data_IF_419857148437
#
_entry.id   IF_419857148437
#
_cell.length_a   1.000
_cell.length_b   1.000
_cell.length_c   1.000
_cell.angle_alpha   90.00
_cell.angle_beta   90.00
_cell.angle_gamma   90.00
#
_symmetry.space_group_name_H-M   'P 1'
#
loop_
_entity.id
_entity.type
_entity.pdbx_description
1 polymer ?
#
# COMPACT_ATOMS: atom_id res chain seq x y z
N UNK A 1 -15.39 -14.86 -19.11
CA UNK A 1 -15.93 -14.40 -17.53
C UNK A 1 -17.13 -13.43 -17.70
N UNK A 2 -17.47 -13.65 -16.51
CA UNK A 2 -18.79 -12.31 -16.68
C UNK A 2 -18.20 -11.11 -16.05
N UNK A 3 -18.76 -9.51 -16.50
CA UNK A 3 -18.07 -8.84 -15.71
C UNK A 3 -18.59 -8.51 -14.20
N UNK A 4 -19.36 -8.90 -14.27
CA UNK A 4 -19.76 -8.86 -12.78
C UNK A 4 -18.84 -9.84 -11.68
N UNK A 5 -18.74 -10.98 -12.15
CA UNK A 5 -17.63 -11.54 -11.37
C UNK A 5 -16.01 -11.15 -11.51
N UNK A 6 -15.90 -10.24 -12.78
CA UNK A 6 -14.50 -9.74 -12.54
C UNK A 6 -14.85 -8.45 -11.37
N UNK A 7 -15.81 -7.49 -11.58
CA UNK A 7 -15.59 -6.53 -10.71
C UNK A 7 -15.76 -7.16 -8.94
N UNK A 8 -16.41 -8.40 -8.86
CA UNK A 8 -16.31 -8.73 -7.33
C UNK A 8 -14.60 -9.22 -6.91
N UNK A 9 -14.21 -9.97 -7.80
CA UNK A 9 -12.74 -10.42 -7.79
C UNK A 9 -11.88 -9.15 -7.40
N UNK A 10 -12.23 -7.83 -8.41
CA UNK A 10 -10.92 -6.91 -7.79
C UNK A 10 -11.33 -6.18 -6.62
N UNK A 11 -12.60 -5.76 -6.30
CA UNK A 11 -12.98 -5.40 -4.89
C UNK A 11 -13.09 -6.09 -3.69
N UNK A 12 -12.79 -7.68 -4.27
CA UNK A 12 -12.23 -8.37 -3.40
C UNK A 12 -11.12 -8.69 -2.89
N UNK A 13 -9.88 -8.08 -4.14
CA UNK A 13 -8.25 -8.09 -4.16
C UNK A 13 -8.08 -7.13 -3.01
N UNK A 14 -8.65 -6.01 -3.15
CA UNK A 14 -8.62 -4.45 -2.92
C UNK A 14 -8.69 -4.70 -1.33
N UNK A 15 -9.56 -5.50 -0.65
CA UNK A 15 -9.58 -6.27 0.45
C UNK A 15 -8.74 -6.69 1.42
N UNK A 16 -8.37 -7.52 0.55
CA UNK A 16 -7.31 -8.93 0.77
C UNK A 16 -5.82 -7.54 0.71
N UNK A 17 -5.76 -7.12 -0.04
CA UNK A 17 -4.56 -6.24 -0.28
C UNK A 17 -4.20 -5.41 0.62
N UNK A 18 -5.32 -4.62 1.42
CA UNK A 18 -5.11 -3.90 2.85
C UNK A 18 -5.01 -4.53 3.84
N UNK A 19 -5.50 -5.79 3.56
CA UNK A 19 -5.34 -6.55 5.35
C UNK A 19 -3.90 -7.36 4.91
N UNK A 20 -3.59 -7.41 3.89
CA UNK A 20 -2.09 -8.48 3.26
C UNK A 20 -0.90 -7.26 3.46
N UNK A 21 -1.46 -5.93 3.18
CA UNK A 21 -0.30 -4.95 3.60
C UNK A 21 -0.45 -4.36 4.83
N UNK A 22 -1.57 -4.15 5.54
CA UNK A 22 -1.14 -4.48 6.93
C UNK A 22 -0.40 -4.98 7.53
N UNK A 23 -0.55 -6.74 7.16
CA UNK A 23 0.11 -8.07 7.93
C UNK A 23 1.56 -8.15 7.91
N UNK A 24 1.87 -7.53 6.30
CA UNK A 24 3.27 -7.14 6.19
C UNK A 24 3.74 -6.29 6.63
N UNK A 25 3.17 -5.03 6.77
CA UNK A 25 3.90 -3.80 7.38
C UNK A 25 4.14 -4.45 8.82
N UNK A 26 3.48 -5.09 9.21
CA UNK A 26 3.71 -5.23 10.88
C UNK A 26 4.42 -6.28 11.11
N UNK A 27 4.82 -7.57 10.33
CA UNK A 27 5.27 -8.68 10.85
C UNK A 27 6.19 -8.75 10.04
N UNK A 28 6.68 -8.32 8.75
CA UNK A 28 7.46 -8.51 7.91
C UNK A 28 8.39 -7.47 7.99
N UNK A 29 7.89 -5.70 7.61
CA UNK A 29 8.46 -5.07 7.40
C UNK A 29 9.18 -4.52 8.93
N UNK A 30 7.98 -4.28 10.11
CA UNK A 30 8.43 -4.18 10.92
C UNK A 30 9.26 -5.12 11.88
N UNK A 31 9.59 -6.11 11.07
CA UNK A 31 10.33 -7.25 11.62
C UNK A 31 11.43 -7.90 10.89
N UNK A 32 11.04 -9.66 10.04
CA UNK A 32 12.72 -9.44 9.32
C UNK A 32 13.28 -8.96 8.58
N UNK A 33 12.14 -8.17 7.51
CA UNK A 33 12.84 -7.09 6.40
C UNK A 33 12.74 -5.69 7.41
N UNK A 34 13.31 -4.99 8.58
CA UNK A 34 13.18 -3.88 8.91
C UNK A 34 14.38 -3.22 8.49
N UNK A 35 15.68 -4.25 8.06
CA UNK A 35 16.95 -3.59 7.53
C UNK A 35 16.27 -2.74 6.04
N UNK A 36 15.32 -3.10 4.96
CA UNK A 36 14.70 -2.64 3.92
C UNK A 36 14.18 -0.98 4.26
N UNK A 37 13.21 -1.58 5.18
CA UNK A 37 11.86 -0.90 5.33
C UNK A 37 12.12 0.71 6.36
N UNK A 38 13.46 0.57 7.22
CA UNK A 38 13.87 1.40 7.88
C UNK A 38 14.97 2.56 7.13
N UNK A 39 15.02 2.12 6.01
CA UNK A 39 15.61 3.41 5.29
C UNK A 39 13.89 4.49 4.54
N UNK A 40 12.79 3.91 5.19
CA UNK A 40 12.12 4.55 4.89
C UNK A 40 11.36 5.31 6.06
N UNK A 41 11.95 4.62 7.29
CA UNK A 41 11.32 5.84 8.60
C UNK A 41 12.41 6.42 8.74
N UNK A 42 13.76 6.50 8.13
CA UNK A 42 14.79 7.76 8.58
C UNK A 42 14.69 8.33 7.48
N UNK A 43 14.60 9.84 7.54
CA UNK A 43 14.75 10.72 6.48
C UNK A 43 15.86 11.01 5.46
N UNK A 44 15.64 10.54 4.65
CA UNK A 44 16.55 10.53 3.14
C UNK A 44 15.98 11.29 1.74
N UNK A 45 17.03 12.03 1.62
CA UNK A 45 17.13 12.53 0.40
C UNK A 45 17.46 11.84 -0.94
N UNK A 46 16.10 11.71 -2.22
CA UNK A 46 16.54 10.85 -3.37
C UNK A 46 14.78 10.43 -3.79
N UNK A 47 15.27 10.31 -5.14
CA UNK A 47 13.48 9.82 -5.66
C UNK A 47 13.47 8.43 -5.33
N UNK A 48 14.59 8.01 -4.98
CA UNK A 48 14.12 6.18 -4.66
C UNK A 48 14.18 5.43 -3.43
N UNK A 49 13.79 4.69 -2.82
CA UNK A 49 14.09 4.12 -1.45
C UNK A 49 14.21 2.89 -1.55
N UNK A 50 14.87 1.85 -1.08
CA UNK A 50 15.19 0.88 -0.85
C UNK A 50 13.54 -0.15 -0.79
N UNK A 51 12.89 0.39 -0.03
CA UNK A 51 11.41 0.10 0.38
C UNK A 51 10.37 -0.39 -1.12
N UNK A 52 11.21 0.70 -2.29
CA UNK A 52 10.43 0.39 -3.58
C UNK A 52 10.30 -1.03 -3.98
N UNK A 53 11.35 -1.38 -3.12
CA UNK A 53 11.37 -3.27 -3.69
C UNK A 53 10.15 -4.11 -3.46
N UNK A 54 9.51 -3.63 -2.33
CA UNK A 54 8.65 -4.22 -2.30
C UNK A 54 7.01 -3.79 -3.38
N UNK A 55 7.52 -2.44 -3.57
CA UNK A 55 6.34 -2.00 -5.06
C UNK A 55 6.95 -2.74 -6.19
N UNK A 56 7.99 -3.25 -6.37
CA UNK A 56 8.31 -3.86 -7.31
C UNK A 56 7.83 -5.07 -7.39
N UNK A 57 7.75 -6.19 -6.25
CA UNK A 57 7.52 -7.00 -5.67
C UNK A 57 6.36 -7.98 -6.31
N UNK A 58 5.20 -6.49 -5.60
CA UNK A 58 4.16 -6.51 -5.98
C UNK A 58 3.63 -6.58 -7.33
N UNK A 59 4.31 -5.40 -8.33
CA UNK A 59 3.89 -5.51 -9.70
C UNK A 59 4.72 -6.38 -10.28
N UNK A 60 5.29 -7.00 -10.11
CA UNK A 60 5.75 -8.35 -10.95
C UNK A 60 4.88 -9.33 -10.71
N UNK A 61 4.41 -9.86 -9.38
CA UNK A 61 3.40 -10.60 -8.75
C UNK A 61 2.12 -10.21 -9.78
N UNK A 62 1.80 -9.28 -9.91
CA UNK A 62 0.83 -8.62 -10.90
C UNK A 62 0.49 -8.66 -12.25
N UNK A 63 1.70 -8.23 -12.72
CA UNK A 63 2.34 -8.42 -14.48
C UNK A 63 2.21 -9.95 -14.59
N UNK A 64 2.72 -10.86 -13.76
CA UNK A 64 2.75 -12.35 -14.15
C UNK A 64 1.52 -13.05 -13.91
N UNK A 65 0.36 -12.52 -12.91
CA UNK A 65 -0.94 -12.49 -13.02
C UNK A 65 -1.55 -12.22 -14.08
N UNK A 66 -1.82 -10.76 -14.92
CA UNK A 66 -2.06 -10.59 -16.23
C UNK A 66 -1.99 -11.34 -16.83
N UNK A 67 -0.48 -11.51 -17.08
CA UNK A 67 0.03 -12.69 -18.16
C UNK A 67 -0.22 -14.22 -18.51
N UNK A 68 -0.87 -14.59 -17.10
CA UNK A 68 -0.96 -16.03 -17.13
C UNK A 68 -2.50 -16.12 -17.18
N UNK A 69 -3.48 -14.70 -17.30
CA UNK A 69 -4.77 -14.99 -17.44
C UNK A 69 -5.43 -13.89 -18.49
N UNK A 70 -4.44 -13.56 -19.61
CA UNK A 70 -4.72 -12.64 -20.53
C UNK A 70 -5.61 -13.33 -21.33
N UNK A 71 -5.72 -14.19 -21.95
CA UNK A 71 -5.56 -14.61 -23.44
C UNK A 71 -7.51 -14.86 -23.10
N UNK A 72 -8.45 -15.15 -21.72
CA UNK A 72 -9.16 -15.60 -21.57
C UNK A 72 -9.94 -15.16 -20.93
N UNK A 73 -9.31 -14.02 -20.21
CA UNK A 73 -9.58 -13.19 -19.46
C UNK A 73 -10.40 -13.78 -18.24
N UNK A 74 -9.64 -14.59 -17.41
CA UNK A 74 -9.91 -15.48 -16.34
C UNK A 74 -9.46 -15.04 -15.00
N UNK A 75 -9.94 -15.33 -14.02
CA UNK A 75 -9.82 -15.09 -12.50
C UNK A 75 -8.45 -14.35 -12.05
N UNK A 76 -6.99 -15.09 -12.83
CA UNK A 76 -5.92 -14.88 -12.64
C UNK A 76 -6.15 -12.93 -12.93
N UNK A 77 -6.09 -12.89 -14.41
CA UNK A 77 -6.39 -11.46 -14.85
C UNK A 77 -6.76 -10.62 -13.95
N UNK A 78 -7.67 -10.83 -12.96
CA UNK A 78 -8.68 -9.63 -12.54
C UNK A 78 -7.94 -9.60 -11.20
N UNK A 79 -7.73 -10.50 -10.67
CA UNK A 79 -6.92 -10.79 -9.25
C UNK A 79 -5.58 -9.81 -10.03
N UNK A 80 -4.74 -10.01 -10.80
CA UNK A 80 -3.39 -8.83 -11.17
C UNK A 80 -4.16 -7.63 -11.19
N UNK A 81 -5.15 -7.29 -11.96
CA UNK A 81 -5.49 -6.00 -12.25
C UNK A 81 -5.76 -5.26 -10.59
N UNK A 82 -6.80 -6.03 -9.86
CA UNK A 82 -6.92 -5.88 -8.47
C UNK A 82 -5.63 -5.38 -7.97
N UNK A 83 -4.59 -5.90 -7.54
CA UNK A 83 -3.58 -5.73 -6.82
C UNK A 83 -2.77 -4.70 -7.68
N UNK A 84 -2.74 -4.56 -8.89
CA UNK A 84 -2.47 -3.24 -9.89
C UNK A 84 -3.02 -2.04 -9.48
N UNK A 85 -4.20 -1.66 -8.91
CA UNK A 85 -5.17 -0.87 -8.95
C UNK A 85 -4.89 -0.63 -7.41
N UNK A 86 -4.85 -1.80 -6.60
CA UNK A 86 -4.55 -1.18 -5.20
C UNK A 86 -2.47 -0.42 -5.35
N UNK A 87 -1.73 -1.03 -6.23
CA UNK A 87 -1.05 -0.81 -6.05
C UNK A 87 -1.09 0.64 -6.57
N UNK A 88 -1.52 1.14 -7.29
CA UNK A 88 -1.71 2.65 -7.60
C UNK A 88 -2.26 3.48 -6.86
N UNK A 89 -3.41 3.16 -6.04
CA UNK A 89 -3.90 3.48 -4.82
C UNK A 89 -3.08 3.53 -3.74
N UNK A 90 -1.91 2.70 -2.95
CA UNK A 90 -1.22 2.76 -2.19
C UNK A 90 0.02 3.71 -2.88
N UNK A 91 0.41 3.86 -3.99
CA UNK A 91 1.57 5.29 -4.69
C UNK A 91 0.63 6.54 -4.46
N UNK A 92 -0.15 6.64 -5.21
CA UNK A 92 -1.34 8.12 -4.44
C UNK A 92 -1.82 8.19 -3.09
N UNK A 93 -2.04 7.72 -2.53
CA UNK A 93 -2.27 8.29 -0.84
C UNK A 93 -0.93 8.05 -0.18
N UNK A 94 -0.46 6.52 -0.12
CA UNK A 94 0.91 6.96 0.92
C UNK A 94 2.17 7.28 -0.17
N UNK A 95 2.46 7.68 -0.69
CA UNK A 95 3.88 8.07 -1.75
C UNK A 95 3.90 9.36 -2.47
N UNK A 96 2.83 9.64 -2.62
CA UNK A 96 2.45 11.08 -3.33
C UNK A 96 1.63 11.89 -1.88
N UNK A 97 0.83 11.69 -1.65
CA UNK A 97 -0.18 12.42 -0.87
C UNK A 97 0.43 11.88 0.79
N UNK A 98 0.91 11.41 1.36
CA UNK A 98 1.19 11.45 2.98
C UNK A 98 2.93 11.73 2.86
N UNK A 99 3.12 10.85 2.46
CA UNK A 99 5.05 11.36 1.55
C UNK A 99 5.77 12.22 1.24
N UNK A 100 4.67 12.64 0.20
CA UNK A 100 5.11 13.99 -0.87
C UNK A 100 6.23 13.92 -1.44
N UNK A 101 6.42 12.27 -2.11
CA UNK A 101 7.43 12.31 -3.14
C UNK A 101 7.53 12.54 -4.08
N UNK A 102 6.20 13.44 -4.24
CA UNK A 102 6.17 14.15 -5.47
C UNK A 102 5.63 15.15 -5.15
N UNK A 103 5.53 16.69 -5.53
CA UNK A 103 4.17 17.80 -4.94
C UNK A 103 3.16 17.67 -4.68
N UNK A 104 2.70 17.32 -3.30
CA UNK A 104 1.40 16.46 -3.24
C UNK A 104 0.64 17.78 -2.92
N UNK A 105 -0.75 17.29 -3.17
CA UNK A 105 -1.80 17.81 -3.23
C UNK A 105 -2.57 17.93 -1.69
N UNK A 106 -3.32 18.78 -1.39
CA UNK A 106 -3.42 19.37 -0.26
C UNK A 106 -5.38 18.99 -0.59
N UNK A 107 -5.95 18.39 0.64
CA UNK A 107 -7.48 18.19 0.84
C UNK A 107 -7.58 18.41 2.42
N UNK A 108 -8.70 18.84 2.46
CA UNK A 108 -9.83 18.91 3.64
C UNK A 108 -10.31 17.97 4.21
N UNK A 109 -10.71 16.80 3.26
CA UNK A 109 -11.33 15.98 3.56
C UNK A 109 -10.89 14.98 4.88
N UNK A 110 -11.92 15.04 5.92
CA UNK A 110 -11.57 14.40 7.39
C UNK A 110 -10.78 13.10 7.56
N UNK A 111 -11.68 12.11 6.66
CA UNK A 111 -10.84 11.15 6.65
C UNK A 111 -9.28 10.71 5.70
N UNK A 112 -8.99 11.64 4.86
CA UNK A 112 -7.80 12.11 3.79
C UNK A 112 -7.02 12.70 4.99
N UNK A 113 -7.37 12.49 6.18
CA UNK A 113 -6.90 14.00 7.13
C UNK A 113 -6.10 12.88 8.10
N UNK A 114 -7.15 11.93 8.32
CA UNK A 114 -7.00 10.79 9.34
C UNK A 114 -5.95 10.14 8.55
N UNK A 115 -6.17 9.47 8.00
CA UNK A 115 -5.12 8.83 7.21
C UNK A 115 -3.59 9.09 7.56
N UNK A 116 -3.72 10.41 6.63
CA UNK A 116 -2.43 10.74 7.20
C UNK A 116 -1.77 11.06 8.10
N UNK A 117 -2.78 11.70 9.21
CA UNK A 117 -2.01 11.90 10.59
C UNK A 117 -1.59 10.56 10.89
N UNK A 118 -2.58 9.24 11.35
CA UNK A 118 -2.12 8.05 11.75
C UNK A 118 -0.54 7.82 10.89
N UNK A 119 -0.93 7.94 9.95
CA UNK A 119 0.71 7.02 9.17
C UNK A 119 2.43 8.25 9.44
N UNK A 120 1.96 9.20 10.01
CA UNK A 120 2.37 10.15 10.43
C UNK A 120 2.79 9.99 12.01
N UNK A 121 1.99 9.20 13.10
CA UNK A 121 2.44 8.86 13.98
C UNK A 121 2.99 7.67 13.83
N UNK A 122 2.57 6.80 13.00
CA UNK A 122 3.69 5.56 12.29
C UNK A 122 4.95 5.56 12.39
N UNK A 123 5.24 6.80 11.06
CA UNK A 123 6.57 7.25 11.17
C UNK A 123 7.24 8.20 12.23
N UNK A 124 6.55 8.37 13.65
CA UNK A 124 7.26 9.18 14.84
C UNK A 124 8.53 8.26 15.32
N UNK A 125 8.08 6.41 15.54
CA UNK A 125 8.84 5.62 15.76
C UNK A 125 9.96 5.38 14.40
N UNK A 126 11.26 6.11 14.79
CA UNK A 126 12.26 5.82 14.23
C UNK A 126 12.84 4.01 14.11
N UNK A 127 12.28 3.41 14.93
CA UNK A 127 12.58 2.05 15.44
C UNK A 127 11.99 0.75 15.09
N UNK A 128 12.43 -0.52 14.74
CA UNK A 128 11.70 -1.47 14.63
C UNK A 128 10.11 -1.41 15.82
N UNK A 129 10.52 -1.64 16.67
CA UNK A 129 9.51 -1.77 17.91
C UNK A 129 8.97 -0.51 18.38
N UNK A 130 7.81 -0.36 19.06
CA UNK A 130 6.90 0.41 19.22
C UNK A 130 6.08 1.31 17.92
N UNK A 131 6.31 0.63 16.71
CA UNK A 131 5.18 1.06 15.54
C UNK A 131 3.76 1.24 16.00
N UNK A 132 2.87 2.18 15.62
CA UNK A 132 1.76 2.22 15.59
C UNK A 132 1.15 2.18 14.47
N UNK A 133 -0.23 1.90 14.01
CA UNK A 133 -1.06 2.27 12.81
C UNK A 133 0.03 1.97 11.16
N UNK A 134 -0.48 0.53 11.00
CA UNK A 134 0.16 -0.34 9.85
C UNK A 134 -0.25 -0.10 8.80
N UNK A 135 -1.70 0.23 8.91
CA UNK A 135 -2.58 0.24 7.72
C UNK A 135 -2.28 1.67 7.18
N UNK A 136 -2.98 1.21 4.99
CA UNK A 136 -2.74 2.58 4.10
C UNK A 136 -4.35 3.29 4.35
N UNK A 137 -5.27 2.65 4.10
CA UNK A 137 -6.65 3.48 4.14
C UNK A 137 -7.63 2.83 5.96
N UNK A 138 -6.77 2.07 6.01
CA UNK A 138 -7.79 1.40 8.15
C UNK A 138 -6.64 2.58 8.66
N UNK A 139 -6.99 2.45 9.59
CA UNK A 139 -6.52 3.39 10.66
C UNK A 139 -7.50 3.67 11.92
N UNK A 140 -6.32 3.74 13.12
CA UNK A 140 -7.93 3.77 14.39
C UNK A 140 -8.79 5.18 14.19
N UNK A 141 -9.81 4.64 15.10
CA UNK A 141 -10.95 5.73 14.89
C UNK A 141 -10.25 6.95 15.85
N UNK A 142 -9.19 6.84 16.69
CA UNK A 142 -8.52 8.02 17.22
C UNK A 142 -8.18 9.47 16.35
N UNK A 143 -7.86 9.01 15.24
CA UNK A 143 -7.31 9.42 14.09
C UNK A 143 -8.47 10.73 13.09
N UNK A 144 -9.54 10.46 13.21
CA UNK A 144 -10.70 10.63 12.46
C UNK A 144 -11.69 11.94 12.88
N UNK A 145 -11.42 12.38 13.81
CA UNK A 145 -11.53 13.56 14.73
C UNK A 145 -11.83 14.82 14.00
#
# INVERSE_FOLDING_TARGET
MNWLFAIVIILLTLVVMEIISWAMHKYLFHGPLWFIHKTHHQQRHGFFELNDIFSLLFGTIAVGLIWLGHETLDYKFWIGAGISIYGIIYFVFHDWFIHNRLKAFKSENKYLKGIRRAHKIHHKSMEKDDAEEFGLLIASKKYFK
#
